data_IF_915787687751
#
_entry.id   IF_915787687751
#
_cell.length_a   1.000
_cell.length_b   1.000
_cell.length_c   1.000
_cell.angle_alpha   90.00
_cell.angle_beta   90.00
_cell.angle_gamma   90.00
#
_symmetry.space_group_name_H-M   'P 1'
#
loop_
_entity.id
_entity.type
_entity.pdbx_description
1 polymer ?
#
# COMPACT_ATOMS: atom_id res chain seq x y z
N UNK A 1 10.12 -7.92 -25.07
CA UNK A 1 10.71 -7.06 -24.75
C UNK A 1 11.32 -6.37 -23.60
N UNK A 2 12.68 -6.87 -22.99
CA UNK A 2 12.56 -6.87 -21.49
C UNK A 2 12.17 -5.27 -21.08
N UNK A 3 11.16 -5.32 -19.90
CA UNK A 3 11.23 -3.85 -19.33
C UNK A 3 12.02 -3.06 -18.82
N UNK A 4 13.14 -4.07 -18.35
CA UNK A 4 14.38 -3.85 -17.29
C UNK A 4 15.60 -3.22 -18.04
N UNK A 5 15.58 -3.86 -19.62
CA UNK A 5 16.60 -2.98 -20.55
C UNK A 5 15.94 -2.12 -21.48
N UNK A 6 14.91 -1.76 -21.71
CA UNK A 6 14.50 -0.20 -22.09
C UNK A 6 13.74 1.13 -21.02
N UNK A 7 14.19 0.78 -19.57
CA UNK A 7 13.83 1.44 -18.59
C UNK A 7 15.01 2.48 -18.06
N UNK A 8 14.82 3.77 -18.19
CA UNK A 8 15.77 4.60 -17.59
C UNK A 8 16.45 4.35 -16.35
N UNK A 9 17.66 4.68 -16.23
CA UNK A 9 18.39 4.06 -15.22
C UNK A 9 17.78 4.39 -13.78
N UNK A 10 17.12 5.27 -12.89
CA UNK A 10 16.41 5.41 -11.85
C UNK A 10 15.28 4.19 -11.79
N UNK A 11 14.63 3.59 -12.92
CA UNK A 11 13.67 2.38 -12.56
C UNK A 11 14.87 1.49 -12.53
N UNK A 12 15.27 1.20 -13.04
CA UNK A 12 16.15 -0.03 -12.90
C UNK A 12 16.84 0.10 -11.29
N UNK A 13 17.49 1.19 -10.80
CA UNK A 13 17.74 1.46 -9.24
C UNK A 13 16.40 1.17 -8.33
N UNK A 14 15.55 1.54 -8.66
CA UNK A 14 14.28 1.42 -7.86
C UNK A 14 13.61 0.10 -8.20
N UNK A 15 13.65 -0.67 -9.25
CA UNK A 15 13.21 -2.50 -9.12
C UNK A 15 14.05 -3.12 -7.77
N UNK A 16 15.45 -2.50 -8.42
CA UNK A 16 16.98 -3.29 -7.21
C UNK A 16 16.12 -2.76 -5.93
N UNK A 17 15.58 -1.66 -5.39
CA UNK A 17 15.45 -1.13 -3.84
C UNK A 17 14.14 -2.21 -3.98
N UNK A 18 13.30 -2.26 -4.52
CA UNK A 18 12.39 -2.85 -4.05
C UNK A 18 12.30 -4.92 -3.98
N UNK A 19 13.74 -5.23 -4.86
CA UNK A 19 13.63 -6.18 -4.82
C UNK A 19 14.11 -6.79 -3.26
N UNK A 20 15.29 -5.60 -3.34
CA UNK A 20 15.81 -5.54 -1.59
C UNK A 20 15.26 -5.60 -0.32
N UNK A 21 14.10 -4.51 -0.42
CA UNK A 21 12.81 -4.34 0.52
C UNK A 21 12.29 -5.68 0.85
N UNK A 22 11.47 -6.35 -0.26
CA UNK A 22 11.10 -7.34 -0.27
C UNK A 22 12.16 -8.58 0.37
N UNK A 23 13.08 -9.12 0.20
CA UNK A 23 13.96 -9.55 0.07
C UNK A 23 14.47 -9.42 2.08
N UNK A 24 14.30 -8.31 2.50
CA UNK A 24 14.35 -8.14 3.70
C UNK A 24 13.21 -8.55 4.23
N UNK A 25 11.93 -8.12 4.03
CA UNK A 25 10.44 -8.51 4.03
C UNK A 25 10.33 -9.98 4.28
N UNK A 26 11.03 -10.27 3.58
CA UNK A 26 10.51 -12.13 3.53
C UNK A 26 11.68 -13.28 4.48
N UNK A 27 13.09 -12.35 4.58
CA UNK A 27 14.28 -12.99 5.18
C UNK A 27 14.72 -13.06 6.29
N UNK A 28 14.56 -11.65 6.84
CA UNK A 28 15.18 -10.97 8.07
C UNK A 28 15.00 -11.59 9.14
N UNK A 29 13.99 -12.25 9.60
CA UNK A 29 13.72 -13.18 10.57
C UNK A 29 15.08 -14.22 11.08
N UNK A 30 15.60 -14.63 9.98
CA UNK A 30 16.98 -15.25 10.19
C UNK A 30 17.98 -15.44 10.09
N UNK A 31 18.25 -13.47 10.06
CA UNK A 31 19.31 -12.71 9.83
C UNK A 31 19.89 -11.74 10.60
N UNK A 32 18.30 -11.33 11.42
CA UNK A 32 18.34 -10.39 12.41
C UNK A 32 19.83 -10.31 13.75
N UNK A 33 21.05 -9.52 14.19
CA UNK A 33 21.88 -9.55 14.60
C UNK A 33 21.48 -9.57 16.37
N UNK A 34 20.01 -8.99 17.00
CA UNK A 34 19.21 -9.05 17.97
C UNK A 34 18.34 -9.30 17.63
N UNK A 35 17.31 -9.96 18.76
CA UNK A 35 16.04 -10.07 18.78
C UNK A 35 15.46 -8.55 18.88
N UNK A 36 14.67 -8.24 17.75
CA UNK A 36 14.00 -6.67 17.70
C UNK A 36 12.95 -6.37 19.05
N UNK A 37 12.55 -7.33 19.55
CA UNK A 37 11.99 -7.10 20.87
C UNK A 37 12.42 -7.19 22.03
N UNK A 38 13.67 -7.44 22.46
CA UNK A 38 14.12 -7.78 23.34
C UNK A 38 14.88 -6.26 23.78
N UNK A 39 14.40 -5.86 24.84
CA UNK A 39 14.46 -5.50 26.09
C UNK A 39 15.91 -4.81 26.91
N UNK A 40 16.44 -4.09 27.00
CA UNK A 40 18.23 -3.67 27.68
C UNK A 40 17.89 -2.66 27.86
N UNK A 41 17.63 -2.05 29.29
CA UNK A 41 17.62 -0.93 29.98
C UNK A 41 19.15 -0.07 29.74
N UNK A 42 20.04 -1.09 30.33
CA UNK A 42 20.92 -0.75 30.34
C UNK A 42 21.66 0.20 29.14
N UNK A 43 21.50 -0.39 27.65
CA UNK A 43 21.71 0.05 26.61
C UNK A 43 21.06 0.86 25.82
N UNK A 44 20.21 2.17 26.60
CA UNK A 44 19.45 2.81 25.84
C UNK A 44 19.76 4.27 25.39
N UNK A 45 19.44 4.46 24.17
CA UNK A 45 19.63 5.60 23.79
C UNK A 45 21.21 5.55 23.41
N UNK A 46 21.95 4.50 23.04
CA UNK A 46 23.11 4.43 22.50
C UNK A 46 23.17 5.57 21.45
N UNK A 47 24.41 5.59 20.87
CA UNK A 47 24.56 6.19 19.81
C UNK A 47 25.17 5.17 19.01
N UNK A 48 24.89 5.10 17.21
CA UNK A 48 25.76 3.95 16.83
C UNK A 48 27.32 3.39 16.90
N UNK A 49 27.22 2.12 16.99
CA UNK A 49 28.53 1.76 17.34
C UNK A 49 28.86 0.52 16.67
N UNK A 50 29.63 -0.18 16.77
CA UNK A 50 30.12 -1.69 16.57
C UNK A 50 29.59 -2.81 16.75
N UNK A 51 28.48 -2.68 18.20
CA UNK A 51 27.66 -3.85 18.50
C UNK A 51 26.27 -3.46 18.04
N UNK A 52 25.86 -2.17 17.81
CA UNK A 52 24.50 -1.62 17.70
C UNK A 52 24.88 -0.75 16.55
N UNK A 53 24.87 -1.08 15.45
CA UNK A 53 25.04 -0.18 13.82
C UNK A 53 24.37 0.74 13.13
N UNK A 54 22.67 1.22 14.01
CA UNK A 54 21.82 2.21 14.09
C UNK A 54 21.74 3.00 15.51
N UNK A 55 22.77 1.95 16.80
CA UNK A 55 22.64 2.75 18.00
C UNK A 55 20.93 1.47 18.31
N UNK A 56 20.65 1.85 19.68
CA UNK A 56 19.86 1.34 20.43
C UNK A 56 18.23 2.63 20.99
N UNK A 57 17.64 2.45 20.78
CA UNK A 57 15.92 2.99 21.34
C UNK A 57 15.95 3.14 22.42
N UNK A 58 14.37 4.18 23.07
CA UNK A 58 14.34 4.86 24.41
C UNK A 58 14.37 2.72 25.67
N UNK A 59 14.33 1.90 24.95
CA UNK A 59 14.20 0.62 25.86
C UNK A 59 15.12 -0.02 25.52
N UNK A 60 16.31 0.53 24.56
CA UNK A 60 18.14 -0.15 24.58
C UNK A 60 17.12 -0.97 23.29
N UNK A 61 16.68 -1.43 22.65
CA UNK A 61 16.70 -2.09 21.44
C UNK A 61 17.32 -1.94 20.55
N UNK A 62 17.67 -2.59 19.73
CA UNK A 62 18.28 -2.19 18.48
C UNK A 62 17.71 -2.11 17.22
N UNK A 63 17.92 -0.90 17.12
CA UNK A 63 17.61 -0.11 15.92
C UNK A 63 17.59 -0.76 14.36
N UNK A 64 18.68 -1.30 14.01
CA UNK A 64 18.94 -1.76 12.68
C UNK A 64 18.28 -3.37 13.20
N UNK A 65 18.17 -3.66 13.54
CA UNK A 65 17.35 -5.11 13.69
C UNK A 65 15.75 -5.04 14.08
N UNK A 66 15.33 -3.99 15.03
CA UNK A 66 14.10 -3.41 14.93
C UNK A 66 14.00 -2.74 12.96
N UNK A 67 14.43 -1.67 12.58
CA UNK A 67 13.93 -1.21 10.93
C UNK A 67 13.77 -2.61 9.95
N UNK A 68 14.86 -3.97 10.46
CA UNK A 68 14.76 -5.18 9.13
C UNK A 68 13.69 -5.79 9.46
N UNK A 69 12.86 -6.13 10.97
CA UNK A 69 11.82 -6.58 10.69
C UNK A 69 10.53 -5.98 11.17
N UNK A 70 10.65 -4.75 11.57
CA UNK A 70 9.86 -3.84 10.43
C UNK A 70 9.74 -3.41 9.34
N UNK A 71 10.32 -4.01 8.67
CA UNK A 71 10.12 -4.08 7.03
C UNK A 71 9.13 -4.73 6.50
N UNK A 72 8.72 -5.90 7.18
CA UNK A 72 7.76 -7.18 6.95
C UNK A 72 6.18 -6.24 7.13
N UNK A 73 6.33 -5.73 8.27
CA UNK A 73 5.00 -5.58 8.97
C UNK A 73 4.49 -4.34 8.05
N UNK A 74 5.41 -3.16 7.92
CA UNK A 74 4.94 -2.40 6.95
C UNK A 74 5.01 -2.08 5.88
N UNK A 75 5.54 -3.17 5.07
CA UNK A 75 5.34 -3.29 3.48
C UNK A 75 4.35 -4.40 3.46
N UNK A 76 4.28 -5.40 4.32
CA UNK A 76 2.91 -6.67 4.59
C UNK A 76 1.83 -5.79 4.29
N UNK A 77 1.54 -4.84 5.49
CA UNK A 77 0.46 -4.24 6.03
C UNK A 77 -0.56 -3.32 4.53
N UNK A 78 0.73 -2.51 4.62
CA UNK A 78 0.02 -2.01 3.12
C UNK A 78 0.11 -2.70 1.50
N UNK A 79 0.40 -3.83 1.60
CA UNK A 79 0.33 -4.62 0.51
C UNK A 79 -0.97 -5.24 0.59
N UNK A 80 -1.53 -5.97 1.98
CA UNK A 80 -2.70 -6.47 2.38
C UNK A 80 -3.93 -5.17 2.02
N UNK A 81 -3.91 -3.93 2.89
CA UNK A 81 -4.50 -3.26 2.27
C UNK A 81 -4.89 -2.73 0.95
N UNK A 82 -3.90 -2.65 -0.23
CA UNK A 82 -4.08 -2.85 -1.37
C UNK A 82 -4.76 -3.44 -2.01
N UNK A 83 -4.60 -4.69 -1.70
CA UNK A 83 -5.07 -5.95 -2.36
C UNK A 83 -6.28 -6.26 -2.07
N UNK A 84 -6.93 -6.04 -0.71
CA UNK A 84 -8.44 -5.50 -0.52
C UNK A 84 -8.96 -4.63 -1.21
N UNK A 85 -8.30 -3.60 -1.27
CA UNK A 85 -9.20 -2.25 -1.85
C UNK A 85 -9.41 -2.52 -3.06
N UNK A 86 -8.23 -3.10 -4.35
CA UNK A 86 -8.74 -3.44 -5.14
C UNK A 86 -9.49 -4.35 -5.48
N UNK A 87 -9.19 -5.38 -4.52
CA UNK A 87 -10.50 -6.34 -4.90
C UNK A 87 -11.83 -5.46 -4.67
N UNK A 88 -12.46 -5.09 -3.72
CA UNK A 88 -13.74 -4.49 -3.39
C UNK A 88 -13.80 -3.40 -4.27
N UNK A 89 -12.93 -2.64 -4.87
CA UNK A 89 -13.21 -1.46 -6.19
C UNK A 89 -13.54 -2.70 -7.78
N UNK A 90 -12.64 -3.71 -7.56
CA UNK A 90 -12.94 -4.67 -8.90
C UNK A 90 -14.38 -4.93 -8.86
N UNK A 91 -14.59 -6.02 -7.55
CA UNK A 91 -15.85 -6.76 -7.85
C UNK A 91 -17.50 -5.41 -7.61
N UNK A 92 -17.12 -4.23 -6.63
CA UNK A 92 -17.94 -3.54 -6.81
C UNK A 92 -18.22 -2.32 -7.68
N UNK A 93 -16.82 -1.79 -8.44
CA UNK A 93 -17.00 -1.09 -9.49
C UNK A 93 -17.20 -1.59 -10.51
N UNK A 94 -16.88 -2.86 -11.00
CA UNK A 94 -16.83 -3.92 -11.99
C UNK A 94 -18.25 -4.21 -12.28
N UNK A 95 -18.89 -4.92 -11.68
CA UNK A 95 -20.69 -5.42 -11.27
C UNK A 95 -21.33 -3.76 -11.19
N UNK A 96 -20.68 -3.03 -11.07
CA UNK A 96 -21.88 -1.62 -11.20
C UNK A 96 -21.49 -0.92 -12.88
N UNK A 97 -21.11 -0.94 -13.29
CA UNK A 97 -20.25 -0.76 -14.87
C UNK A 97 -20.62 -1.85 -15.85
N UNK A 98 -20.71 -3.04 -15.36
CA UNK A 98 -21.12 -3.90 -16.37
C UNK A 98 -23.08 -4.30 -16.27
N UNK A 99 -23.26 -4.58 -15.63
CA UNK A 99 -24.76 -4.48 -14.58
C UNK A 99 -25.66 -3.27 -15.46
N UNK A 100 -25.00 -1.99 -15.35
CA UNK A 100 -25.35 -0.59 -15.13
C UNK A 100 -27.18 -0.63 -14.56
N UNK A 101 -27.69 0.56 -15.55
CA UNK A 101 -28.59 0.97 -14.43
C UNK A 101 -28.85 1.35 -12.56
N UNK A 102 -30.05 0.62 -12.58
CA UNK A 102 -30.14 0.83 -10.68
C UNK A 102 -29.28 0.50 -9.92
N UNK A 103 -28.69 -0.85 -10.35
CA UNK A 103 -27.67 -1.02 -9.36
C UNK A 103 -26.56 -0.52 -9.58
N UNK A 104 -26.32 0.01 -10.63
CA UNK A 104 -25.25 1.11 -11.20
C UNK A 104 -25.41 2.70 -10.36
N UNK A 105 -26.48 3.34 -10.60
CA UNK A 105 -27.48 4.70 -9.36
C UNK A 105 -26.70 4.19 -7.98
N UNK A 106 -26.93 3.14 -7.31
CA UNK A 106 -27.28 2.57 -6.09
C UNK A 106 -26.02 2.72 -5.64
N UNK A 107 -25.18 1.84 -6.01
CA UNK A 107 -23.72 1.81 -5.83
C UNK A 107 -23.12 2.89 -5.97
N UNK A 108 -23.45 3.82 -6.83
CA UNK A 108 -22.67 5.19 -6.90
C UNK A 108 -23.33 6.08 -6.00
N UNK A 109 -24.10 6.06 -5.55
CA UNK A 109 -24.77 7.12 -4.85
C UNK A 109 -23.93 6.48 -3.01
N UNK A 110 -23.92 5.18 -3.22
CA UNK A 110 -23.41 5.01 -1.54
C UNK A 110 -21.82 5.14 -1.90
N UNK A 111 -21.10 5.30 -3.00
CA UNK A 111 -20.04 5.82 -3.25
C UNK A 111 -19.31 7.33 -3.05
N UNK A 112 -20.65 7.91 -3.74
CA UNK A 112 -20.70 9.12 -3.32
C UNK A 112 -20.54 9.46 -1.87
N UNK A 113 -21.53 9.10 -0.80
CA UNK A 113 -21.61 9.21 0.38
C UNK A 113 -20.39 8.86 0.89
N UNK A 114 -19.72 7.86 0.72
CA UNK A 114 -18.27 7.54 1.36
C UNK A 114 -17.30 8.89 0.35
N UNK A 115 -17.02 9.03 -0.33
CA UNK A 115 -16.29 10.35 -1.38
C UNK A 115 -16.45 11.38 -0.62
N UNK A 116 -17.52 12.05 0.16
CA UNK A 116 -17.62 13.32 0.64
C UNK A 116 -17.14 13.36 2.18
N UNK A 117 -16.20 12.44 2.86
CA UNK A 117 -15.56 12.25 3.70
C UNK A 117 -13.85 12.41 3.39
N UNK A 118 -13.05 13.07 4.06
CA UNK A 118 -12.07 12.86 3.24
C UNK A 118 -11.05 11.29 3.93
N UNK A 119 -10.41 10.43 3.33
CA UNK A 119 -10.64 9.04 3.43
C UNK A 119 -9.94 8.88 4.41
N UNK A 120 -8.82 9.97 5.45
CA UNK A 120 -8.18 9.52 6.99
C UNK A 120 -9.54 9.96 7.30
N UNK A 121 -10.49 10.73 7.76
CA UNK A 121 -10.88 11.20 8.79
C UNK A 121 -12.06 9.71 8.36
N UNK A 122 -12.29 9.44 7.54
CA UNK A 122 -13.52 8.26 7.49
C UNK A 122 -12.58 7.26 8.18
N UNK A 123 -11.48 6.83 8.12
CA UNK A 123 -10.52 6.06 8.69
C UNK A 123 -10.73 5.46 9.84
N UNK A 124 -10.23 6.88 10.46
CA UNK A 124 -10.08 7.16 12.05
C UNK A 124 -11.30 6.70 13.03
N UNK A 125 -13.05 7.29 11.95
CA UNK A 125 -14.03 7.00 12.47
C UNK A 125 -14.06 4.95 12.58
N UNK A 126 -13.70 4.52 11.28
CA UNK A 126 -14.22 3.46 11.62
C UNK A 126 -12.93 2.66 12.47
N UNK A 127 -11.68 2.63 12.69
CA UNK A 127 -10.95 2.10 13.57
C UNK A 127 -11.57 2.28 14.96
N UNK A 128 -12.14 3.55 15.13
CA UNK A 128 -13.06 4.05 16.54
C UNK A 128 -14.12 2.78 16.81
N UNK A 129 -14.61 2.50 15.71
CA UNK A 129 -15.86 1.58 15.62
C UNK A 129 -15.40 -0.09 15.81
N UNK A 130 -14.12 0.03 15.13
CA UNK A 130 -13.91 -1.51 15.00
C UNK A 130 -13.00 -1.86 16.10
N UNK A 131 -12.57 -0.68 16.62
CA UNK A 131 -11.13 -1.19 17.71
C UNK A 131 -9.79 -1.05 17.14
N UNK A 132 -8.82 -1.08 17.75
CA UNK A 132 -7.24 -0.83 17.38
C UNK A 132 -7.04 -2.16 17.10
N UNK A 133 -5.88 -2.19 16.54
CA UNK A 133 -4.79 -3.06 16.19
C UNK A 133 -4.66 -2.79 14.33
N UNK A 134 -3.93 -4.12 13.97
CA UNK A 134 -3.36 -3.93 12.81
C UNK A 134 -4.67 -4.30 11.34
N UNK A 135 -5.17 -5.54 12.12
CA UNK A 135 -6.15 -6.03 11.02
C UNK A 135 -7.29 -4.81 11.32
N UNK A 136 -7.64 -4.16 11.94
CA UNK A 136 -8.72 -3.02 12.39
C UNK A 136 -8.59 -1.74 11.04
N UNK A 137 -7.13 -1.49 11.22
CA UNK A 137 -6.38 -0.25 10.47
C UNK A 137 -6.43 -1.03 9.11
N UNK A 138 -6.49 -2.30 8.79
CA UNK A 138 -6.26 -2.32 7.32
C UNK A 138 -7.75 -2.56 6.76
N UNK A 139 -8.70 -3.01 7.69
CA UNK A 139 -10.41 -3.07 7.10
C UNK A 139 -10.79 -1.77 6.84
N UNK A 140 -10.39 -0.84 8.11
CA UNK A 140 -10.69 0.81 8.30
C UNK A 140 -10.34 1.16 6.89
N UNK A 141 -9.03 1.08 6.67
CA UNK A 141 -8.17 2.03 5.18
C UNK A 141 -9.29 1.36 4.01
N UNK A 142 -9.61 0.24 3.92
CA UNK A 142 -9.85 -0.54 2.79
C UNK A 142 -12.00 0.04 2.80
N UNK A 143 -12.10 -0.16 3.76
CA UNK A 143 -13.64 0.20 3.78
C UNK A 143 -14.06 1.66 3.57
N UNK A 144 -12.61 2.67 3.76
CA UNK A 144 -12.40 4.00 3.62
C UNK A 144 -12.58 4.68 2.00
N UNK A 145 -11.28 4.06 1.19
CA UNK A 145 -10.80 4.17 0.18
C UNK A 145 -11.86 3.13 -1.03
N UNK A 146 -12.25 2.03 -0.61
CA UNK A 146 -12.64 1.73 -1.90
C UNK A 146 -14.13 2.54 -2.63
N UNK A 147 -14.49 3.26 -2.32
CA UNK A 147 -15.45 3.83 -2.87
C UNK A 147 -14.84 4.61 -4.32
N UNK A 148 -13.38 5.03 -4.23
CA UNK A 148 -12.82 6.11 -4.95
C UNK A 148 -11.91 5.54 -5.94
N UNK A 149 -11.54 3.63 -5.65
CA UNK A 149 -11.26 2.63 -6.51
C UNK A 149 -12.60 2.13 -7.60
N UNK A 150 -13.66 2.02 -7.08
CA UNK A 150 -14.78 0.75 -7.65
C UNK A 150 -15.52 2.40 -8.62
N UNK A 151 -15.76 3.63 -8.33
CA UNK A 151 -15.85 4.73 -9.00
C UNK A 151 -14.45 3.88 -10.97
N UNK A 152 -13.57 4.05 -10.26
CA UNK A 152 -12.48 3.83 -11.29
C UNK A 152 -12.33 3.02 -12.21
N UNK A 153 -12.76 2.01 -11.51
CA UNK A 153 -13.18 0.65 -12.02
C UNK A 153 -14.36 0.80 -13.32
N UNK A 154 -15.34 1.25 -12.32
CA UNK A 154 -16.47 1.60 -13.24
C UNK A 154 -16.37 2.66 -14.56
N UNK A 155 -16.00 3.58 -14.77
CA UNK A 155 -15.77 4.15 -15.63
C UNK A 155 -14.83 3.76 -16.78
N UNK A 156 -13.55 2.86 -16.23
CA UNK A 156 -13.32 1.63 -17.59
C UNK A 156 -13.87 0.64 -17.95
N UNK A 157 -14.58 0.18 -17.42
CA UNK A 157 -16.15 -0.86 -17.32
C UNK A 157 -16.95 -0.43 -18.76
N UNK A 158 -17.02 0.98 -18.40
CA UNK A 158 -18.38 1.41 -18.83
C UNK A 158 -17.61 2.06 -20.66
N UNK A 159 -16.19 2.53 -20.27
CA UNK A 159 -15.75 2.79 -21.63
C UNK A 159 -15.82 1.32 -22.42
N UNK A 160 -14.73 0.37 -22.05
CA UNK A 160 -14.63 -0.90 -22.54
C UNK A 160 -16.02 -1.35 -23.47
N UNK A 161 -17.04 -1.85 -22.38
CA UNK A 161 -18.26 -2.41 -22.72
C UNK A 161 -18.83 -2.36 -23.79
N UNK A 162 -18.91 -1.49 -24.35
CA UNK A 162 -19.36 -0.34 -25.67
C UNK A 162 -18.58 -1.00 -26.73
N UNK A 163 -17.59 -1.22 -27.06
CA UNK A 163 -16.30 -1.81 -28.03
C UNK A 163 -17.53 -2.54 -28.96
N UNK A 164 -16.96 -3.47 -30.03
CA UNK A 164 -17.50 -3.98 -30.89
C UNK A 164 -17.19 -5.65 -30.69
N UNK A 165 -16.03 -5.92 -30.07
CA UNK A 165 -15.95 -7.30 -29.21
C UNK A 165 -16.88 -8.18 -28.17
N UNK A 166 -17.14 -6.80 -27.28
CA UNK A 166 -17.75 -7.36 -26.21
C UNK A 166 -19.41 -7.40 -26.49
N UNK A 167 -19.84 -6.66 -27.78
CA UNK A 167 -21.27 -6.59 -27.78
C UNK A 167 -21.30 -7.81 -28.87
N UNK A 168 -20.48 -7.94 -29.55
CA UNK A 168 -20.64 -9.46 -29.66
C UNK A 168 -20.15 -11.03 -29.52
N UNK A 169 -19.89 -10.43 -28.46
CA UNK A 169 -20.01 -11.53 -27.10
C UNK A 169 -21.13 -11.64 -26.57
N UNK A 170 -21.47 -10.72 -26.21
CA UNK A 170 -23.17 -10.91 -25.71
C UNK A 170 -24.07 -11.24 -26.64
N UNK A 171 -24.20 -11.09 -28.15
CA UNK A 171 -24.90 -11.29 -28.84
C UNK A 171 -24.58 -12.80 -29.08
N UNK A 172 -23.42 -13.50 -28.85
CA UNK A 172 -22.82 -14.81 -28.84
C UNK A 172 -23.92 -15.48 -27.16
N UNK A 173 -24.56 -14.69 -26.84
CA UNK A 173 -25.48 -15.45 -25.39
C UNK A 173 -23.98 -15.67 -24.48
N UNK A 174 -22.98 -14.90 -24.06
CA UNK A 174 -22.11 -14.89 -22.63
C UNK A 174 -22.84 -14.17 -21.64
N UNK A 175 -23.14 -14.50 -20.64
CA UNK A 175 -23.16 -14.03 -19.40
C UNK A 175 -22.60 -12.74 -19.21
N UNK A 176 -22.49 -12.16 -18.15
CA UNK A 176 -21.73 -10.93 -17.25
C UNK A 176 -20.45 -11.29 -16.97
N UNK A 177 -20.26 -11.97 -16.20
CA UNK A 177 -19.08 -12.68 -15.49
C UNK A 177 -18.23 -13.31 -16.52
N UNK A 178 -18.47 -13.87 -17.64
CA UNK A 178 -17.77 -14.57 -18.75
C UNK A 178 -17.15 -13.36 -19.81
N UNK A 179 -18.31 -12.55 -19.58
CA UNK A 179 -18.11 -10.92 -20.55
C UNK A 179 -16.75 -9.96 -19.79
N UNK A 180 -17.21 -10.18 -18.45
CA UNK A 180 -15.55 -9.62 -17.32
C UNK A 180 -14.76 -9.99 -17.65
N UNK A 181 -14.35 -11.40 -17.12
CA UNK A 181 -13.33 -11.97 -17.40
C UNK A 181 -12.86 -12.13 -18.38
N UNK A 182 -13.00 -13.05 -19.39
CA UNK A 182 -12.76 -13.35 -20.74
C UNK A 182 -12.17 -11.76 -22.05
N UNK A 183 -12.97 -10.40 -21.53
CA UNK A 183 -13.10 -9.26 -22.20
C UNK A 183 -13.14 -7.96 -21.76
N UNK A 184 -13.23 -8.14 -20.12
CA UNK A 184 -12.52 -6.72 -19.73
C UNK A 184 -11.39 -6.50 -18.71
N UNK A 185 -11.33 -7.72 -18.25
CA UNK A 185 -10.05 -7.82 -16.94
C UNK A 185 -8.90 -7.39 -17.86
N UNK A 186 -8.70 -8.52 -18.45
CA UNK A 186 -7.32 -7.86 -19.60
C UNK A 186 -7.03 -6.78 -19.30
N UNK A 187 -7.84 -5.68 -19.62
CA UNK A 187 -7.65 -4.31 -19.59
C UNK A 187 -7.48 -3.36 -18.31
N UNK A 188 -8.86 -4.14 -17.18
CA UNK A 188 -9.10 -2.72 -16.34
C UNK A 188 -7.73 -3.63 -15.08
N UNK A 189 -7.59 -4.88 -14.88
CA UNK A 189 -6.14 -5.06 -14.23
C UNK A 189 -5.00 -4.12 -14.07
N UNK A 190 -4.72 -4.37 -15.79
CA UNK A 190 -3.46 -3.29 -15.63
C UNK A 190 -2.95 -2.01 -15.72
N UNK A 191 -4.41 -1.67 -15.34
CA UNK A 191 -4.67 -0.36 -15.26
C UNK A 191 -5.29 -0.08 -13.78
N UNK A 192 -5.29 -1.02 -13.01
CA UNK A 192 -5.49 -1.02 -11.61
C UNK A 192 -4.24 -1.03 -11.11
N UNK A 193 -2.86 -2.20 -11.30
CA UNK A 193 -1.93 -2.59 -10.94
C UNK A 193 -1.07 -1.06 -11.06
N UNK A 194 -1.41 -0.51 -12.10
CA UNK A 194 -0.68 1.57 -12.05
C UNK A 194 -0.69 2.08 -11.07
N UNK A 195 -2.54 1.79 -10.92
CA UNK A 195 -3.12 2.61 -9.93
C UNK A 195 -2.52 2.62 -8.77
N UNK A 196 -2.71 1.19 -7.77
CA UNK A 196 -2.10 0.82 -7.02
C UNK A 196 -0.94 1.02 -6.98
N UNK A 197 0.26 0.94 -7.66
CA UNK A 197 2.01 1.38 -7.58
C UNK A 197 2.37 2.38 -7.19
N UNK A 198 1.40 3.50 -7.60
CA UNK A 198 1.28 5.07 -7.68
C UNK A 198 0.78 4.98 -6.26
N UNK A 199 -0.62 4.63 -5.65
CA UNK A 199 -1.21 4.93 -4.67
C UNK A 199 -0.51 4.40 -2.87
N UNK A 200 0.61 2.88 -3.63
CA UNK A 200 1.23 2.77 -2.26
C UNK A 200 1.87 3.60 -1.56
N UNK A 201 2.00 4.92 -1.97
CA UNK A 201 3.04 5.96 -0.80
C UNK A 201 1.77 6.66 0.18
N UNK A 202 0.29 7.10 -0.80
CA UNK A 202 -0.40 7.16 0.46
C UNK A 202 -0.87 6.36 1.30
N UNK A 203 -1.60 4.90 0.49
CA UNK A 203 -1.80 4.00 1.99
C UNK A 203 -0.78 3.29 2.95
N UNK A 204 1.15 4.00 2.58
CA UNK A 204 2.02 3.58 3.83
C UNK A 204 1.67 4.85 4.60
N UNK A 205 1.61 5.83 4.13
CA UNK A 205 1.25 7.14 5.22
C UNK A 205 -0.02 7.15 5.80
N UNK A 206 -0.94 6.58 5.56
CA UNK A 206 -2.12 5.92 6.18
C UNK A 206 -1.62 5.48 7.13
N UNK A 207 -1.06 4.06 6.75
CA UNK A 207 -1.17 2.68 8.16
C UNK A 207 -0.03 2.88 8.90
N UNK A 208 1.16 3.81 8.44
CA UNK A 208 2.56 4.60 9.45
C UNK A 208 1.69 5.40 10.28
N UNK A 209 0.48 6.19 9.80
CA UNK A 209 -0.11 7.33 10.41
C UNK A 209 -0.71 7.09 11.54
N UNK A 210 -1.65 5.60 11.38
CA UNK A 210 -2.58 5.08 12.22
C UNK A 210 -1.67 4.51 13.29
N UNK A 211 -0.49 3.93 13.12
CA UNK A 211 0.42 3.38 14.09
C UNK A 211 1.12 4.31 15.03
N UNK A 212 1.42 5.39 13.86
CA UNK A 212 1.68 6.64 14.90
C UNK A 212 0.87 6.87 16.08
N UNK A 213 -0.37 6.71 15.77
CA UNK A 213 -1.61 7.81 16.60
C UNK A 213 -1.64 6.47 17.70
N UNK A 214 -1.30 5.24 17.50
CA UNK A 214 -1.54 4.14 18.61
C UNK A 214 -2.35 3.43 18.25
N UNK A 215 -3.36 3.71 16.76
CA UNK A 215 -4.14 2.95 16.52
C UNK A 215 -4.27 1.63 15.93
N UNK A 216 -2.82 1.63 15.20
CA UNK A 216 -2.26 0.16 14.27
C UNK A 216 -1.47 -1.13 15.07
N UNK A 217 -0.22 -1.01 14.52
CA UNK A 217 0.29 -1.85 15.32
C UNK A 217 0.45 -1.77 16.64
N UNK A 218 0.52 -2.51 17.72
CA UNK A 218 0.94 -1.87 19.47
C UNK A 218 2.15 -2.62 19.36
N UNK A 219 3.11 -2.02 20.50
CA UNK A 219 4.52 -2.83 20.78
C UNK A 219 4.18 -4.06 21.85
N UNK A 220 5.02 -4.91 21.51
CA UNK A 220 6.64 -4.37 21.53
C UNK A 220 7.20 -4.49 19.56
N UNK A 221 5.76 -4.91 19.06
CA UNK A 221 6.11 -5.42 17.46
C UNK A 221 6.50 -4.04 16.63
N UNK A 222 7.65 -4.19 16.05
CA UNK A 222 8.51 -3.45 15.47
C UNK A 222 7.19 -3.30 13.60
N UNK A 223 7.54 -2.00 13.41
CA UNK A 223 6.45 -1.18 12.08
C UNK A 223 6.99 0.38 12.61
N UNK A 224 7.24 0.63 10.90
CA UNK A 224 8.02 1.74 10.97
C UNK A 224 7.30 3.15 11.49
N UNK A 225 6.19 3.17 11.13
CA UNK A 225 4.97 4.33 12.27
C UNK A 225 5.42 4.55 13.84
N UNK A 226 5.32 2.58 14.19
CA UNK A 226 5.35 2.81 15.70
C UNK A 226 6.85 3.36 16.02
N UNK A 227 7.54 3.22 15.18
CA UNK A 227 9.34 3.49 15.37
C UNK A 227 9.15 4.93 15.23
N UNK A 228 8.65 5.88 14.39
CA UNK A 228 8.78 6.82 14.40
C UNK A 228 7.88 7.44 15.45
N UNK A 229 6.80 7.08 16.44
CA UNK A 229 6.26 7.45 17.42
C UNK A 229 7.05 7.37 18.52
N UNK A 230 7.43 6.36 18.82
CA UNK A 230 9.09 5.88 19.91
C UNK A 230 9.71 7.01 20.21
N UNK A 231 10.32 7.58 18.59
CA UNK A 231 11.23 8.39 18.24
C UNK A 231 10.82 9.67 18.93
N UNK A 232 9.55 9.88 18.83
CA UNK A 232 8.73 11.62 18.59
C UNK A 232 9.41 12.41 19.87
N UNK A 233 9.69 11.95 21.48
CA UNK A 233 9.69 12.16 22.48
C UNK A 233 11.79 12.71 22.67
N UNK A 234 12.20 11.99 21.92
CA UNK A 234 14.15 11.93 21.62
C UNK A 234 14.02 12.34 20.87
N UNK A 235 13.29 13.47 19.58
CA UNK A 235 13.81 14.58 18.42
C UNK A 235 14.87 15.65 18.93
N UNK A 236 14.85 16.19 19.75
CA UNK A 236 15.91 16.89 20.31
C UNK A 236 17.30 16.57 20.95
N UNK A 237 17.60 15.14 21.12
CA UNK A 237 18.24 14.62 22.01
C UNK A 237 18.97 13.71 21.00
N UNK A 238 18.40 12.74 20.12
CA UNK A 238 18.66 11.36 19.40
C UNK A 238 17.81 11.26 18.21
N UNK A 239 17.88 12.43 17.23
CA UNK A 239 17.24 12.88 16.21
C UNK A 239 17.46 11.26 15.17
N UNK A 240 18.75 10.62 15.05
CA UNK A 240 18.81 9.78 14.02
C UNK A 240 17.58 8.54 14.47
N UNK A 241 16.98 8.62 15.49
CA UNK A 241 16.24 7.07 16.17
C UNK A 241 14.83 7.52 15.27
N UNK A 242 14.11 8.63 15.02
CA UNK A 242 13.58 9.37 13.85
C UNK A 242 14.07 9.46 12.25
N UNK A 243 15.00 9.69 12.07
CA UNK A 243 15.35 9.60 10.79
C UNK A 243 15.45 8.16 10.11
N UNK A 244 15.99 7.37 10.92
CA UNK A 244 16.02 5.39 10.28
C UNK A 244 14.94 5.37 9.62
N UNK A 245 13.56 5.18 10.56
CA UNK A 245 12.09 4.92 9.65
C UNK A 245 11.39 5.65 8.75
N UNK A 246 12.23 6.88 9.01
CA UNK A 246 11.90 7.74 8.30
C UNK A 246 12.21 7.73 6.75
N UNK A 247 13.86 7.58 6.71
CA UNK A 247 14.67 7.52 5.49
C UNK A 247 14.11 5.88 4.86
N UNK A 248 13.59 4.80 5.99
CA UNK A 248 13.20 3.51 5.30
C UNK A 248 11.48 3.98 4.31
N UNK A 249 10.77 4.52 5.00
CA UNK A 249 9.50 4.90 4.66
C UNK A 249 9.60 6.14 3.36
N UNK A 250 10.65 7.01 3.71
CA UNK A 250 10.91 7.64 1.88
C UNK A 250 11.65 6.84 0.83
N UNK A 251 12.69 5.96 1.23
CA UNK A 251 13.11 5.22 0.19
C UNK A 251 11.94 3.95 -0.30
N UNK A 252 11.14 3.71 0.49
CA UNK A 252 9.99 2.51 -0.22
C UNK A 252 9.00 3.15 -0.71
N UNK A 253 8.52 4.11 -0.37
CA UNK A 253 7.50 5.14 -1.45
C UNK A 253 8.40 5.54 -2.65
N UNK A 254 9.08 5.98 -2.61
CA UNK A 254 10.19 6.80 -4.10
C UNK A 254 10.38 5.41 -4.61
N UNK A 255 10.84 4.15 -4.45
CA UNK A 255 11.56 3.34 -5.32
C UNK A 255 9.52 2.71 -6.18
N UNK A 256 8.91 2.63 -5.34
CA UNK A 256 7.51 2.51 -5.65
C UNK A 256 6.24 3.26 -6.99
N UNK A 257 7.13 4.48 -6.38
CA UNK A 257 6.53 5.59 -7.40
C UNK A 257 7.32 5.42 -8.82
N UNK A 258 8.77 5.93 -8.38
CA UNK A 258 9.53 5.71 -10.00
C UNK A 258 9.09 4.06 -10.85
N UNK A 259 8.67 2.91 -10.07
CA UNK A 259 8.16 2.21 -10.61
C UNK A 259 6.82 2.28 -11.52
N UNK A 260 5.92 2.83 -10.70
CA UNK A 260 4.64 2.87 -10.97
C UNK A 260 4.05 4.16 -11.93
N UNK A 261 5.16 4.71 -12.45
CA UNK A 261 5.50 5.99 -13.04
C UNK A 261 5.63 5.53 -14.19
N UNK A 262 6.76 4.42 -14.29
CA UNK A 262 7.30 4.18 -15.64
C UNK A 262 6.29 2.78 -16.34
N UNK A 263 5.75 2.43 -15.33
CA UNK A 263 4.66 1.09 -15.77
C UNK A 263 3.32 2.05 -16.46
N UNK A 264 3.15 3.05 -16.00
CA UNK A 264 1.93 4.16 -16.65
C UNK A 264 2.39 4.28 -17.71
N UNK A 265 3.98 4.79 -18.23
CA UNK A 265 4.47 5.25 -18.96
C UNK A 265 4.30 4.05 -20.49
N UNK A 266 4.54 3.22 -20.25
CA UNK A 266 4.53 1.82 -21.16
C UNK A 266 3.15 1.04 -20.75
N UNK A 267 2.19 1.61 -20.50
CA UNK A 267 0.88 1.03 -20.83
C UNK A 267 0.44 2.09 -21.43
N UNK A 268 0.46 3.29 -21.84
CA UNK A 268 -0.22 4.62 -22.10
C UNK A 268 -0.26 4.40 -23.86
N UNK A 269 -0.97 4.20 -24.31
CA UNK A 269 -1.23 3.82 -25.76
C UNK A 269 -0.69 4.80 -26.66
N UNK A 270 -0.53 6.11 -25.80
CA UNK A 270 -0.47 7.93 -27.30
C UNK A 270 0.72 7.78 -27.17
N UNK A 271 1.65 6.96 -26.17
CA UNK A 271 3.18 7.22 -26.08
C UNK A 271 3.85 6.12 -27.27
N UNK A 272 3.27 5.38 -27.75
CA UNK A 272 3.72 4.45 -28.59
C UNK A 272 3.66 5.32 -29.81
N UNK A 273 4.38 6.07 -30.51
CA UNK A 273 4.52 6.65 -32.08
C UNK A 273 6.12 6.44 -32.31
#
# INVERSE_FOLDING_TARGET
MNFFLSSRWSVRLALIIIALLALIALTSQWWLPYDPQAIDLPSRLLLPDAQHWLGTDHLGRDIFSRLMAATRVSLGSVMACLLLVLTLGLVIGGSAGLIGGRVDQATMRVADMFMTFPTSILSFFMVGVLGTGLTNVIIAIALSHWAWYARMVRSLVISLRQREFVLASRLSGAGHVRVFVDHLAGAVIPSLIVLATLDIGHMMLHVSGMSFLGLGVTAPTAEWGVMINDARQYIWTQPLQMFWPGLALFISVMAFNLVGDALRDHLDPHLVT
#
